data_IF_975804935774
#
_entry.id   IF_975804935774
#
_cell.length_a   1.000
_cell.length_b   1.000
_cell.length_c   1.000
_cell.angle_alpha   90.00
_cell.angle_beta   90.00
_cell.angle_gamma   90.00
#
_symmetry.space_group_name_H-M   'P 1'
#
loop_
_entity.id
_entity.type
_entity.pdbx_description
1 polymer ?
#
# COMPACT_ATOMS: atom_id res chain seq x y z
N UNK A 1 33.66 4.99 4.58
CA UNK A 1 32.69 4.92 4.25
C UNK A 1 32.59 3.86 2.74
N UNK A 2 31.46 3.16 2.69
CA UNK A 2 30.84 1.98 1.72
C UNK A 2 30.36 1.46 1.64
N UNK A 3 28.59 0.91 2.41
CA UNK A 3 27.55 0.09 2.51
C UNK A 3 26.75 0.53 1.27
N UNK A 4 27.57 0.08 -0.17
CA UNK A 4 26.40 0.18 -1.37
C UNK A 4 26.36 -0.60 -2.37
N UNK A 5 26.56 -2.08 -1.61
CA UNK A 5 26.64 -3.13 -2.26
C UNK A 5 25.89 -4.20 -2.67
N UNK A 6 24.65 -4.60 -1.74
CA UNK A 6 23.96 -5.73 -1.16
C UNK A 6 22.52 -5.40 -1.92
N UNK A 7 21.75 -4.44 -2.18
CA UNK A 7 20.32 -4.66 -2.47
C UNK A 7 19.54 -4.11 -3.70
N UNK A 8 20.89 -4.44 -4.63
CA UNK A 8 20.32 -4.43 -6.45
C UNK A 8 18.71 -5.19 -6.22
N UNK A 9 18.33 -6.34 -6.22
CA UNK A 9 17.26 -7.22 -6.52
C UNK A 9 16.38 -6.61 -5.60
N UNK A 10 16.38 -6.70 -4.03
CA UNK A 10 15.06 -6.05 -3.45
C UNK A 10 15.08 -4.45 -3.90
N UNK A 11 15.29 -3.93 -4.23
CA UNK A 11 15.01 -2.27 -4.87
C UNK A 11 14.08 -2.73 -6.69
N UNK A 12 14.71 -3.34 -7.00
CA UNK A 12 13.70 -4.18 -8.40
C UNK A 12 12.14 -4.03 -7.50
N UNK A 13 12.11 -5.32 -6.23
CA UNK A 13 10.79 -5.58 -6.15
C UNK A 13 9.75 -4.44 -5.56
N UNK A 14 11.06 -3.68 -4.93
CA UNK A 14 10.02 -1.85 -4.51
C UNK A 14 9.54 -1.13 -5.17
N UNK A 15 10.59 -0.89 -6.31
CA UNK A 15 9.76 -0.29 -7.09
C UNK A 15 8.69 -0.80 -7.83
N UNK A 16 8.42 -2.49 -8.33
CA UNK A 16 7.58 -2.68 -9.03
C UNK A 16 6.06 -2.36 -8.04
N UNK A 17 6.89 -2.28 -6.53
CA UNK A 17 5.00 -2.34 -5.78
C UNK A 17 4.24 -0.98 -5.69
N UNK A 18 5.74 0.17 -5.70
CA UNK A 18 5.51 1.59 -5.72
C UNK A 18 4.93 1.89 -7.09
N UNK A 19 5.43 1.40 -8.37
CA UNK A 19 4.85 1.33 -9.49
C UNK A 19 2.98 1.21 -9.64
N UNK A 20 2.73 -0.30 -9.15
CA UNK A 20 1.49 -0.82 -8.72
C UNK A 20 0.21 -0.11 -7.68
N UNK A 21 1.09 0.63 -7.08
CA UNK A 21 0.38 1.39 -5.69
C UNK A 21 0.17 2.72 -6.92
N UNK A 22 1.17 3.39 -7.81
CA UNK A 22 1.06 4.37 -8.90
C UNK A 22 -0.07 4.54 -9.40
N UNK A 23 -0.29 3.34 -9.98
CA UNK A 23 -1.14 2.82 -11.32
C UNK A 23 -2.85 2.87 -10.50
N UNK A 24 -2.92 1.95 -9.26
CA UNK A 24 -4.29 2.24 -8.42
C UNK A 24 -4.63 3.40 -8.11
N UNK A 25 -3.39 4.21 -7.80
CA UNK A 25 -4.34 5.43 -7.43
C UNK A 25 -4.61 6.40 -8.26
N UNK A 26 -3.93 6.34 -10.05
CA UNK A 26 -4.38 7.08 -11.10
C UNK A 26 -5.85 6.54 -10.95
N UNK A 27 -5.99 5.26 -11.23
CA UNK A 27 -7.32 4.73 -11.83
C UNK A 27 -8.58 4.88 -10.49
N UNK A 28 -7.98 5.62 -8.81
CA UNK A 28 -8.81 5.88 -8.17
C UNK A 28 -9.70 6.75 -8.06
N UNK A 29 -8.11 8.00 -8.70
CA UNK A 29 -8.40 9.27 -9.45
C UNK A 29 -9.22 9.69 -10.22
N UNK A 30 -9.34 8.47 -11.39
CA UNK A 30 -9.90 8.77 -12.26
C UNK A 30 -11.67 8.45 -11.99
N UNK A 31 -11.48 7.06 -11.40
CA UNK A 31 -13.32 7.39 -10.76
C UNK A 31 -13.79 7.80 -10.29
N UNK A 32 -13.30 7.97 -8.64
CA UNK A 32 -13.90 8.91 -7.49
C UNK A 32 -13.43 10.42 -7.31
N UNK A 33 -11.96 10.76 -7.70
CA UNK A 33 -11.48 11.91 -7.84
C UNK A 33 -10.29 12.00 -6.44
N UNK A 34 -9.47 12.66 -6.39
CA UNK A 34 -7.89 13.12 -5.76
C UNK A 34 -8.48 12.81 -4.02
N UNK A 35 -9.16 13.59 -3.92
CA UNK A 35 -9.41 13.39 -2.20
C UNK A 35 -10.01 12.42 -1.64
N UNK A 36 -10.43 11.61 -2.80
CA UNK A 36 -11.23 9.96 -2.27
C UNK A 36 -9.96 9.56 -2.03
N UNK A 37 -9.02 8.97 -3.24
CA UNK A 37 -7.83 8.19 -3.24
C UNK A 37 -6.92 8.60 -2.02
N UNK A 38 -6.70 10.20 -2.11
CA UNK A 38 -5.49 10.29 -0.85
C UNK A 38 -6.18 9.40 0.39
N UNK A 39 -7.18 9.67 0.56
CA UNK A 39 -7.76 9.32 1.70
C UNK A 39 -7.75 7.77 2.32
N UNK A 40 -7.82 7.16 1.15
CA UNK A 40 -7.66 5.67 1.04
C UNK A 40 -6.52 5.11 1.47
N UNK A 41 -5.85 5.94 0.38
CA UNK A 41 -3.91 5.49 0.55
C UNK A 41 -3.66 6.21 2.41
N UNK A 42 -4.47 6.74 2.80
CA UNK A 42 -3.76 6.98 4.27
C UNK A 42 -4.26 6.65 5.03
N UNK A 43 -5.36 6.10 4.87
CA UNK A 43 -6.36 5.37 5.65
C UNK A 43 -5.67 3.77 5.85
N UNK A 44 -5.47 3.00 4.77
CA UNK A 44 -4.52 2.00 4.25
C UNK A 44 -3.07 2.43 5.02
N UNK A 45 -2.42 3.30 5.26
CA UNK A 45 -0.68 3.24 5.70
C UNK A 45 -1.38 3.33 7.17
N UNK A 46 -2.50 3.58 7.48
CA UNK A 46 -2.69 3.74 8.95
C UNK A 46 -3.03 2.34 9.28
N UNK A 47 -3.52 1.39 9.14
CA UNK A 47 -4.07 0.32 9.15
C UNK A 47 -2.29 -0.63 9.26
N UNK A 48 -1.77 -0.58 8.43
CA UNK A 48 -0.30 -0.78 8.23
C UNK A 48 0.37 -0.73 9.49
N UNK A 49 0.26 0.43 9.81
CA UNK A 49 0.92 1.25 11.17
C UNK A 49 0.51 0.76 12.20
N UNK A 50 -1.16 0.45 12.26
CA UNK A 50 -1.79 -0.12 13.96
C UNK A 50 -1.93 -1.98 13.93
N UNK A 51 -0.66 -2.34 12.50
CA UNK A 51 -0.61 -3.51 12.98
C UNK A 51 -1.90 -4.30 13.09
N UNK A 52 -2.71 -4.10 12.86
CA UNK A 52 -3.81 -5.10 13.21
C UNK A 52 -3.99 -5.93 12.06
N UNK A 53 -4.40 -6.89 12.00
CA UNK A 53 -4.43 -8.07 11.03
C UNK A 53 -6.04 -7.91 10.50
N UNK A 54 -5.95 -7.92 9.13
CA UNK A 54 -6.88 -7.72 8.60
C UNK A 54 -7.47 -9.14 8.59
N UNK A 55 -8.32 -9.70 10.09
CA UNK A 55 -8.83 -10.49 10.40
C UNK A 55 -10.53 -10.19 10.21
N UNK A 56 -10.90 -9.86 8.87
CA UNK A 56 -12.54 -10.26 8.75
C UNK A 56 -13.03 -11.76 9.71
N UNK A 57 -12.73 -11.82 10.87
CA UNK A 57 -13.48 -12.50 11.95
C UNK A 57 -15.40 -12.20 10.98
N UNK A 58 -15.55 -13.02 10.45
CA UNK A 58 -16.81 -13.13 9.96
C UNK A 58 -17.60 -13.39 11.51
N UNK A 59 -18.81 -12.87 12.00
CA UNK A 59 -18.92 -13.22 13.27
C UNK A 59 -19.88 -14.42 13.28
N UNK A 60 -19.70 -15.55 13.93
CA UNK A 60 -19.81 -16.73 13.91
C UNK A 60 -21.23 -16.33 14.22
N UNK A 61 -21.93 -16.80 13.27
CA UNK A 61 -23.69 -16.89 13.47
C UNK A 61 -24.09 -18.38 13.98
N UNK A 62 -23.53 -17.95 15.44
CA UNK A 62 -24.41 -18.92 16.67
C UNK A 62 -25.77 -18.27 16.83
#
# INVERSE_FOLDING_TARGET
>A
MSQAQTNQPENDSKDAFFREIAELSERMIAAHGKEFSMGVLVLAARFIAESKPFTSTLPDLQ
#
